data_IF_673745513626
#
_entry.id   IF_673745513626
#
_cell.length_a   1.000
_cell.length_b   1.000
_cell.length_c   1.000
_cell.angle_alpha   90.00
_cell.angle_beta   90.00
_cell.angle_gamma   90.00
#
_symmetry.space_group_name_H-M   'P 1'
#
loop_
_entity.id
_entity.type
_entity.pdbx_description
1 polymer ?
#
# COMPACT_ATOMS: atom_id res chain seq x y z
N UNK A 1 -14.65 18.26 35.11
CA UNK A 1 -14.72 17.06 34.71
C UNK A 1 -14.18 17.63 33.20
N UNK A 2 -13.08 17.35 32.70
CA UNK A 2 -12.87 17.89 31.37
C UNK A 2 -11.87 16.62 30.74
N UNK A 3 -11.92 15.81 31.15
CA UNK A 3 -10.89 14.40 30.66
C UNK A 3 -11.56 13.84 29.23
N UNK A 4 -12.43 13.58 29.13
CA UNK A 4 -13.41 13.16 27.72
C UNK A 4 -12.89 13.45 26.80
N UNK A 5 -12.75 15.31 26.25
CA UNK A 5 -12.17 15.52 25.17
C UNK A 5 -10.58 15.22 25.05
N UNK A 6 -9.61 14.77 26.32
CA UNK A 6 -8.52 14.67 25.93
C UNK A 6 -7.85 13.77 25.58
N UNK A 7 -8.62 12.47 25.84
CA UNK A 7 -9.17 11.39 25.47
C UNK A 7 -9.36 10.59 24.03
N UNK A 8 -10.34 11.36 23.68
CA UNK A 8 -10.62 11.45 22.28
C UNK A 8 -9.47 11.76 21.56
N UNK A 9 -8.94 12.78 21.64
CA UNK A 9 -7.86 13.68 20.62
C UNK A 9 -6.45 12.51 20.68
N UNK A 10 -6.55 12.08 21.98
CA UNK A 10 -5.05 11.19 21.71
C UNK A 10 -5.57 9.86 21.25
N UNK A 11 -6.41 9.27 20.88
CA UNK A 11 -6.91 8.45 20.21
C UNK A 11 -6.89 8.62 18.64
N UNK A 12 -7.43 9.98 18.01
CA UNK A 12 -7.19 10.50 17.47
C UNK A 12 -5.71 10.43 16.68
N UNK A 13 -4.84 11.20 17.48
CA UNK A 13 -3.63 10.92 16.76
C UNK A 13 -2.84 9.92 16.78
N UNK A 14 -3.18 8.68 17.83
CA UNK A 14 -2.79 7.57 17.39
C UNK A 14 -3.13 6.44 15.65
N UNK A 15 -4.58 6.71 15.32
CA UNK A 15 -5.10 6.41 14.11
C UNK A 15 -4.39 6.88 12.95
N UNK A 16 -4.10 8.34 12.82
CA UNK A 16 -3.44 9.26 12.19
C UNK A 16 -1.97 9.07 12.44
N UNK A 17 -1.29 8.85 13.02
CA UNK A 17 0.19 7.87 13.27
C UNK A 17 0.02 6.89 12.12
N UNK A 18 -0.91 5.75 12.61
CA UNK A 18 -0.79 4.30 12.36
C UNK A 18 -1.10 4.62 10.76
N UNK A 19 -2.14 5.45 10.32
CA UNK A 19 -2.36 5.72 8.64
C UNK A 19 -1.30 6.28 8.03
N UNK A 20 -0.68 7.10 8.53
CA UNK A 20 0.71 8.08 7.90
C UNK A 20 1.92 6.60 7.75
N UNK A 21 1.98 5.57 8.47
CA UNK A 21 2.85 4.44 9.01
C UNK A 21 2.53 3.51 7.57
N UNK A 22 1.28 3.23 7.68
CA UNK A 22 0.64 2.40 6.94
C UNK A 22 1.20 3.42 5.02
N UNK A 23 0.98 4.28 4.87
CA UNK A 23 1.17 4.71 3.36
C UNK A 23 2.92 4.54 3.47
N UNK A 24 3.36 4.82 4.13
CA UNK A 24 5.03 4.82 4.35
C UNK A 24 5.42 3.25 3.73
N UNK A 25 4.49 2.60 4.22
CA UNK A 25 5.06 1.23 4.20
C UNK A 25 4.23 0.68 2.51
N UNK A 26 3.24 0.65 2.88
CA UNK A 26 2.70 0.73 0.91
C UNK A 26 3.48 1.34 0.37
N UNK A 27 4.43 2.50 0.30
CA UNK A 27 5.04 3.05 -0.99
C UNK A 27 6.57 2.42 -0.67
N UNK A 28 6.66 1.83 0.36
CA UNK A 28 8.18 1.13 0.18
C UNK A 28 8.15 -0.34 -0.44
N UNK A 29 6.90 -0.82 -0.21
CA UNK A 29 6.91 -2.27 -0.86
C UNK A 29 6.19 -1.95 -2.45
N UNK A 30 5.73 -0.80 -2.49
CA UNK A 30 5.49 -0.83 -4.14
C UNK A 30 6.93 -1.42 -4.66
N UNK A 31 7.70 0.08 -4.43
CA UNK A 31 9.00 0.24 -5.09
C UNK A 31 10.13 -1.23 -4.59
N UNK A 32 9.84 -1.92 -3.75
CA UNK A 32 10.26 -3.51 -3.84
C UNK A 32 10.31 -3.95 -5.00
N UNK A 33 8.40 -3.88 -5.21
CA UNK A 33 7.73 -4.61 -6.22
C UNK A 33 8.36 -4.04 -7.62
N UNK A 34 8.47 -3.02 -7.98
CA UNK A 34 9.14 -2.17 -9.05
C UNK A 34 10.46 -2.77 -9.65
N UNK A 35 11.25 -2.24 -8.31
CA UNK A 35 12.80 -3.38 -8.35
C UNK A 35 12.67 -4.65 -8.48
N UNK A 36 12.00 -5.29 -8.46
CA UNK A 36 11.75 -6.96 -8.80
C UNK A 36 11.63 -7.46 -10.04
N UNK A 37 10.84 -6.33 -10.41
CA UNK A 37 9.99 -6.48 -12.07
C UNK A 37 10.91 -5.96 -12.62
N UNK A 38 11.95 -4.79 -12.46
CA UNK A 38 12.74 -4.12 -13.33
C UNK A 38 13.93 -4.89 -13.33
N UNK A 39 14.33 -5.62 -12.35
CA UNK A 39 15.96 -6.75 -12.23
C UNK A 39 15.94 -7.66 -13.51
N UNK A 40 17.22 -7.24 -14.60
CA UNK A 40 17.33 -8.11 -15.75
C UNK A 40 17.43 -9.42 -15.03
N UNK A 41 16.41 -10.45 -16.35
CA UNK A 41 16.86 -11.60 -16.19
C UNK A 41 17.70 -12.18 -17.13
N UNK A 42 18.42 -12.62 -15.98
CA UNK A 42 19.96 -13.47 -16.41
C UNK A 42 19.37 -13.92 -17.89
N UNK A 43 19.22 -14.25 -18.69
CA UNK A 43 18.81 -15.01 -20.21
C UNK A 43 20.09 -16.28 -19.90
N UNK A 44 19.35 -17.22 -18.88
CA UNK A 44 19.56 -18.68 -19.20
C UNK A 44 19.30 -19.35 -18.17
N UNK A 45 18.39 -20.33 -18.83
CA UNK A 45 17.77 -22.04 -17.68
C UNK A 45 16.78 -21.39 -16.96
N UNK A 46 16.06 -20.12 -16.83
CA UNK A 46 15.68 -19.19 -16.04
C UNK A 46 14.30 -19.59 -15.58
N UNK A 47 13.46 -20.74 -15.70
CA UNK A 47 12.19 -20.37 -15.47
C UNK A 47 11.87 -20.45 -13.90
N UNK A 48 12.32 -21.09 -13.20
CA UNK A 48 12.60 -21.58 -11.61
C UNK A 48 12.44 -20.06 -10.75
N UNK A 49 13.69 -19.01 -11.53
CA UNK A 49 13.87 -17.55 -10.82
C UNK A 49 12.82 -16.51 -10.93
N UNK A 50 12.20 -16.45 -12.50
CA UNK A 50 10.87 -15.87 -12.94
C UNK A 50 9.88 -16.55 -11.76
N UNK A 51 9.72 -17.63 -11.90
CA UNK A 51 8.61 -18.11 -11.56
C UNK A 51 8.75 -17.88 -9.68
N UNK A 52 9.90 -17.53 -9.21
CA UNK A 52 10.28 -17.51 -7.64
C UNK A 52 10.33 -15.52 -7.51
N UNK A 53 10.83 -15.13 -8.88
CA UNK A 53 10.55 -13.90 -8.60
C UNK A 53 8.63 -13.49 -8.98
N UNK A 54 8.03 -13.70 -9.42
CA UNK A 54 6.34 -13.50 -9.67
C UNK A 54 5.69 -13.96 -8.81
N UNK A 55 6.26 -15.35 -7.60
CA UNK A 55 5.47 -15.59 -6.51
C UNK A 55 6.10 -14.42 -5.21
N UNK A 56 7.10 -14.24 -5.00
CA UNK A 56 7.37 -12.95 -4.67
C UNK A 56 6.53 -11.51 -4.55
N UNK A 57 6.69 -10.99 -5.73
CA UNK A 57 6.23 -9.89 -6.23
C UNK A 57 4.25 -9.98 -5.82
N UNK A 58 3.90 -11.13 -6.28
CA UNK A 58 2.69 -11.58 -5.63
C UNK A 58 2.18 -11.64 -4.46
N UNK A 59 3.03 -12.12 -3.43
CA UNK A 59 3.33 -12.00 -1.99
C UNK A 59 3.27 -10.26 -1.75
N UNK A 60 3.93 -9.64 -1.81
CA UNK A 60 3.90 -8.38 -1.56
C UNK A 60 2.60 -7.45 -2.47
N UNK A 61 2.02 -7.82 -3.41
CA UNK A 61 0.99 -6.99 -4.07
C UNK A 61 -0.61 -7.39 -3.20
N UNK A 62 -0.19 -8.83 -2.31
CA UNK A 62 -1.49 -9.03 -1.43
C UNK A 62 -1.25 -8.19 -0.17
N UNK A 63 0.02 -8.08 0.41
CA UNK A 63 0.50 -7.18 1.56
C UNK A 63 0.17 -6.00 1.27
N UNK A 64 0.33 -5.21 0.04
CA UNK A 64 0.17 -4.19 -0.27
C UNK A 64 -1.65 -3.70 -0.38
N UNK A 65 -2.46 -4.81 -1.20
CA UNK A 65 -3.67 -4.66 -1.11
C UNK A 65 -4.55 -4.85 0.31
N UNK A 66 -4.24 -5.42 1.53
CA UNK A 66 -4.99 -5.48 2.62
C UNK A 66 -4.39 -4.29 3.15
N UNK A 67 -3.28 -3.33 3.20
CA UNK A 67 -2.80 -2.29 4.03
C UNK A 67 -3.66 -1.26 3.18
N UNK A 68 -3.89 -1.26 2.12
CA UNK A 68 -4.85 -0.47 1.27
C UNK A 68 -6.20 -0.50 2.00
N UNK A 69 -6.50 -1.46 2.10
CA UNK A 69 -8.23 -2.10 2.73
C UNK A 69 -8.22 -1.67 4.37
N UNK A 70 -7.12 -1.62 5.03
CA UNK A 70 -7.04 -0.47 6.47
C UNK A 70 -6.79 0.60 5.93
N UNK A 71 -6.01 1.15 5.12
CA UNK A 71 -6.10 2.36 5.05
C UNK A 71 -7.84 3.06 4.98
N UNK A 72 -8.03 2.89 3.95
CA UNK A 72 -10.24 2.53 3.28
C UNK A 72 -10.62 2.56 4.94
N UNK A 73 -10.65 1.88 5.85
CA UNK A 73 -11.32 1.89 6.98
C UNK A 73 -11.18 3.07 7.78
N UNK A 74 -9.81 3.41 7.86
CA UNK A 74 -9.11 4.40 8.76
C UNK A 74 -9.73 5.86 8.22
N UNK A 75 -9.80 5.99 7.04
CA UNK A 75 -10.22 7.17 6.57
C UNK A 75 -12.05 7.28 6.93
N UNK A 76 -12.46 5.87 6.38
CA UNK A 76 -13.98 6.37 7.08
C UNK A 76 -14.17 6.65 8.11
N UNK A 77 -13.54 5.95 9.37
CA UNK A 77 -13.32 6.63 10.44
C UNK A 77 -13.03 8.17 10.95
N UNK A 78 -12.10 8.97 9.89
CA UNK A 78 -11.45 9.95 9.83
C UNK A 78 -12.83 11.11 9.13
N UNK A 79 -13.49 10.71 8.75
CA UNK A 79 -14.54 11.22 7.72
C UNK A 79 -15.45 11.74 8.99
N UNK A 80 -15.96 11.17 9.54
CA UNK A 80 -16.84 11.54 10.28
C UNK A 80 -16.64 12.18 11.52
N UNK A 81 -15.60 12.91 11.47
CA UNK A 81 -14.86 14.36 12.03
C UNK A 81 -14.70 15.43 11.21
N UNK A 82 -15.06 16.95 11.64
CA UNK A 82 -15.55 17.41 10.94
C UNK A 82 -13.77 18.37 10.49
N UNK A 83 -12.64 18.29 11.23
CA UNK A 83 -12.24 19.20 11.21
C UNK A 83 -10.16 18.86 10.73
N UNK A 84 -10.53 17.96 10.08
CA UNK A 84 -8.94 17.34 9.31
C UNK A 84 -8.63 17.80 7.82
N UNK A 85 -7.92 18.70 7.16
CA UNK A 85 -7.70 19.42 5.97
C UNK A 85 -7.12 17.93 5.28
N UNK A 86 -5.60 17.75 6.15
CA UNK A 86 -5.07 16.51 6.19
C UNK A 86 -5.50 15.42 5.41
N UNK A 87 -6.62 15.16 5.85
CA UNK A 87 -7.49 13.78 5.06
C UNK A 87 -7.59 13.32 3.75
N UNK A 88 -7.56 14.87 3.07
CA UNK A 88 -7.93 14.98 1.53
C UNK A 88 -6.17 14.78 0.95
N UNK A 89 -5.19 15.34 1.53
CA UNK A 89 -3.89 14.64 1.19
C UNK A 89 -3.81 13.15 0.84
N UNK A 90 -3.96 12.78 2.15
CA UNK A 90 -4.03 10.78 2.33
C UNK A 90 -5.34 10.78 1.47
N UNK A 91 -6.34 11.31 1.38
CA UNK A 91 -7.35 10.19 0.12
C UNK A 91 -6.48 10.32 -1.18
N UNK A 92 -6.01 11.64 -1.52
CA UNK A 92 -4.82 11.47 -2.63
C UNK A 92 -3.90 10.29 -2.88
N UNK A 93 -2.84 10.14 -1.54
CA UNK A 93 -1.78 9.53 -1.84
C UNK A 93 -2.60 8.52 -1.88
N UNK A 94 -3.73 7.50 -1.29
CA UNK A 94 -4.46 6.43 -1.38
C UNK A 94 -5.05 6.12 -2.53
N UNK A 95 -5.45 6.96 -3.14
CA UNK A 95 -6.25 6.67 -4.76
C UNK A 95 -4.66 5.80 -5.41
N UNK A 96 -3.72 7.21 -5.41
CA UNK A 96 -2.30 6.91 -6.12
C UNK A 96 -1.73 5.45 -5.67
N UNK A 97 -1.82 5.08 -4.57
CA UNK A 97 -1.18 3.77 -4.15
C UNK A 97 -1.96 2.65 -4.89
N UNK A 98 -3.19 2.75 -4.70
CA UNK A 98 -4.13 1.71 -5.32
C UNK A 98 -4.18 1.93 -7.30
N UNK A 99 -3.81 3.30 -7.71
CA UNK A 99 -3.67 3.41 -9.22
C UNK A 99 -2.11 2.11 -9.33
N UNK A 100 -1.27 2.83 -8.77
CA UNK A 100 0.42 2.19 -8.99
C UNK A 100 0.18 0.81 -8.82
N UNK A 101 -0.65 0.03 -7.95
CA UNK A 101 -0.45 -1.42 -7.39
C UNK A 101 -1.67 -2.38 -8.69
N UNK A 102 -2.55 -1.33 -9.01
CA UNK A 102 -3.46 -1.93 -10.08
C UNK A 102 -1.91 -2.19 -11.53
N UNK A 103 -1.33 -0.85 -11.65
CA UNK A 103 -0.33 -1.20 -12.99
C UNK A 103 0.77 -1.67 -12.41
N UNK A 104 1.05 -2.50 -11.56
CA UNK A 104 1.80 -3.54 -10.85
C UNK A 104 1.24 -4.80 -11.55
N UNK A 105 0.01 -5.17 -11.06
CA UNK A 105 -0.93 -6.52 -11.06
C UNK A 105 -0.91 -6.76 -12.86
N UNK A 106 -0.62 -5.72 -13.50
CA UNK A 106 -1.00 -5.80 -15.39
C UNK A 106 0.25 -6.52 -15.48
N UNK A 107 1.22 -5.48 -15.16
CA UNK A 107 2.36 -6.27 -15.55
C UNK A 107 2.97 -7.46 -15.04
N UNK A 108 2.79 -7.69 -14.07
CA UNK A 108 3.03 -8.82 -13.65
C UNK A 108 2.33 -10.30 -13.72
N UNK A 109 1.20 -10.01 -14.58
CA UNK A 109 -0.25 -10.96 -15.26
C UNK A 109 0.58 -10.68 -16.80
N UNK A 110 1.29 -10.13 -17.16
CA UNK A 110 1.47 -10.38 -18.49
C UNK A 110 2.59 -10.87 -18.77
N UNK A 111 4.13 -10.51 -17.35
CA UNK A 111 5.08 -11.32 -17.47
C UNK A 111 4.78 -12.99 -16.98
N UNK A 112 3.48 -13.42 -16.67
CA UNK A 112 3.51 -14.76 -16.28
C UNK A 112 3.13 -15.30 -17.50
N UNK A 113 2.00 -14.73 -18.71
CA UNK A 113 1.81 -15.16 -19.32
C UNK A 113 2.27 -15.06 -21.28
N UNK A 114 3.80 -14.02 -20.76
CA UNK A 114 4.78 -14.19 -21.88
C UNK A 114 5.89 -14.90 -21.70
N UNK A 115 5.69 -15.88 -20.40
CA UNK A 115 7.19 -16.58 -19.95
C UNK A 115 6.60 -18.12 -20.80
#
# INVERSE_FOLDING_TARGET
MNNLSSEQNKTMDAIFNDYQEEISLCLTEIKKVITLLEAPIIISGNQQQLSEKLALANKIITQITHRLETLEQHSQLLKKQPYLTELKNYGEIQKLLAYQLEKIKQKTEQWQYSA
#
